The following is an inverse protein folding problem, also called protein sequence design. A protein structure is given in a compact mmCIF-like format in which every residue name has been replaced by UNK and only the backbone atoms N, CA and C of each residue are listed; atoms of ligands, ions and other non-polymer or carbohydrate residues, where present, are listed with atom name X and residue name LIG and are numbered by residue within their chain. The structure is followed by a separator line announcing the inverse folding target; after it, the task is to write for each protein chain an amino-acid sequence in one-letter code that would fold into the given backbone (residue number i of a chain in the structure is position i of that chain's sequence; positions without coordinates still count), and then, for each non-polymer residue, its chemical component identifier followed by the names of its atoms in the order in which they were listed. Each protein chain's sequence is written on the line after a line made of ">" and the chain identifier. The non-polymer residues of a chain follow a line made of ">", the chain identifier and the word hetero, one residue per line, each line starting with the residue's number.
data_IF_818519268514
#
_entry.id   IF_818519268514
#
_cell.length_a   1.000
_cell.length_b   1.000
_cell.length_c   1.000
_cell.angle_alpha   90.00
_cell.angle_beta   90.00
_cell.angle_gamma   90.00
#
_symmetry.space_group_name_H-M   'P 1'
#
loop_
_entity.id
_entity.type
_entity.pdbx_description
1 polymer ?
#
# COMPACT_ATOMS: atom_id res chain seq x y z
N UNK A 1 1.93 3.40 2.92
CA UNK A 1 2.97 4.40 3.44
C UNK A 1 2.38 5.59 2.82
N UNK A 2 1.49 6.13 1.94
CA UNK A 2 1.43 7.85 1.73
C UNK A 2 0.50 8.76 2.70
N UNK A 3 -0.01 7.77 3.80
CA UNK A 3 -0.72 8.69 5.06
C UNK A 3 0.34 9.25 5.58
N UNK A 4 1.72 8.96 6.25
CA UNK A 4 2.21 9.56 7.01
C UNK A 4 2.62 10.63 6.78
N UNK A 5 3.32 10.46 5.36
CA UNK A 5 4.27 11.94 5.10
C UNK A 5 3.62 13.19 5.05
N UNK A 6 2.13 13.73 4.88
CA UNK A 6 1.52 14.86 5.14
C UNK A 6 1.84 15.12 6.53
N UNK A 7 1.78 14.32 7.52
CA UNK A 7 2.07 14.72 8.82
C UNK A 7 3.10 15.37 9.69
N UNK A 8 4.42 14.63 8.91
CA UNK A 8 5.82 15.32 8.85
C UNK A 8 6.52 16.09 8.32
N UNK A 9 5.40 16.29 6.72
CA UNK A 9 5.55 17.73 5.95
C UNK A 9 4.88 19.12 7.05
N UNK A 10 3.71 18.35 7.29
CA UNK A 10 2.86 19.78 8.76
C UNK A 10 4.15 20.04 9.95
N UNK A 11 4.52 18.68 10.05
CA UNK A 11 5.39 19.41 11.46
C UNK A 11 6.68 20.38 10.98
N UNK A 12 7.13 19.80 9.80
CA UNK A 12 8.23 20.95 9.87
C UNK A 12 7.46 22.17 8.81
N UNK A 13 6.59 22.56 8.18
CA UNK A 13 5.72 23.78 8.19
C UNK A 13 5.37 24.33 9.22
N UNK A 14 4.95 23.57 10.25
CA UNK A 14 4.86 24.49 11.70
C UNK A 14 6.00 24.89 12.45
N UNK A 15 6.67 24.30 12.41
CA UNK A 15 8.32 24.50 13.25
C UNK A 15 8.80 25.88 12.48
N UNK A 16 8.92 25.59 10.66
CA UNK A 16 9.51 26.99 10.13
C UNK A 16 8.23 28.27 10.63
N UNK A 17 7.20 28.10 10.74
CA UNK A 17 6.07 29.10 11.19
C UNK A 17 6.59 29.74 12.40
N UNK A 18 6.59 29.14 13.58
CA UNK A 18 7.11 28.98 14.85
C UNK A 18 8.62 30.02 14.86
N UNK A 19 9.52 29.62 14.16
CA UNK A 19 10.66 29.80 14.27
C UNK A 19 10.36 31.41 13.45
N UNK A 20 9.84 31.97 12.45
CA UNK A 20 9.38 32.80 11.71
C UNK A 20 8.95 33.42 12.55
N UNK A 21 8.21 33.41 12.91
CA UNK A 21 7.43 34.75 14.18
C UNK A 21 8.27 35.15 14.87
N UNK A 22 9.18 33.98 16.00
CA UNK A 22 10.16 34.36 16.71
C UNK A 22 11.34 35.36 16.46
N UNK A 23 12.08 34.70 15.01
CA UNK A 23 12.87 35.17 14.53
C UNK A 23 12.68 36.80 14.01
N UNK A 24 11.30 37.09 13.87
CA UNK A 24 11.03 38.47 13.71
C UNK A 24 11.00 39.29 15.16
N UNK A 25 10.93 38.98 15.84
CA UNK A 25 11.51 39.87 17.66
C UNK A 25 12.69 39.84 17.62
N UNK A 26 13.60 39.00 17.35
CA UNK A 26 15.33 38.62 17.17
C UNK A 26 15.50 39.44 16.84
N UNK A 27 14.91 39.63 15.22
CA UNK A 27 16.06 40.73 14.21
C UNK A 27 15.68 41.89 13.62
N UNK A 28 13.98 42.17 14.56
CA UNK A 28 13.10 43.02 13.90
C UNK A 28 13.89 44.78 14.40
N UNK A 29 15.28 44.95 14.91
CA UNK A 29 16.03 46.10 15.29
C UNK A 29 17.21 46.24 14.90
N UNK A 30 17.74 45.12 14.12
CA UNK A 30 19.05 45.04 13.62
C UNK A 30 19.09 46.37 12.48
N UNK A 31 20.31 47.07 12.33
CA UNK A 31 20.24 47.57 10.95
C UNK A 31 21.10 46.72 10.12
N UNK A 32 20.61 47.18 8.66
CA UNK A 32 20.45 46.18 7.74
C UNK A 32 22.26 46.85 6.98
N UNK A 33 23.29 46.36 6.96
CA UNK A 33 24.44 46.70 6.53
C UNK A 33 24.72 45.93 4.78
N UNK A 34 24.69 46.62 4.55
CA UNK A 34 26.15 45.95 2.49
C UNK A 34 27.28 45.11 3.50
N UNK A 35 26.82 43.49 2.46
CA UNK A 35 27.87 42.60 2.56
C UNK A 35 28.00 42.06 4.22
N UNK A 36 26.41 42.57 5.05
CA UNK A 36 26.75 41.42 6.12
C UNK A 36 25.91 40.54 5.73
N UNK A 37 26.27 39.57 7.01
CA UNK A 37 25.09 38.25 7.19
C UNK A 37 23.17 38.59 7.29
N UNK A 38 23.72 39.44 7.17
CA UNK A 38 22.03 40.44 7.40
C UNK A 38 22.23 41.75 6.75
N UNK A 39 21.01 41.83 5.55
CA UNK A 39 21.04 43.03 4.88
C UNK A 39 19.38 42.81 4.39
N UNK A 40 19.56 43.54 2.93
CA UNK A 40 18.10 43.92 2.60
C UNK A 40 17.83 42.80 2.30
N UNK A 41 18.34 41.49 1.55
CA UNK A 41 17.68 40.40 1.20
C UNK A 41 17.28 39.13 2.21
N UNK A 42 18.15 39.07 2.94
CA UNK A 42 18.41 37.85 4.44
C UNK A 42 18.50 38.90 5.75
N UNK A 43 16.88 38.90 6.19
CA UNK A 43 16.64 39.40 7.07
C UNK A 43 15.52 39.38 8.09
N UNK A 44 15.11 39.51 8.72
CA UNK A 44 14.05 39.06 10.20
C UNK A 44 12.29 40.27 9.83
N UNK A 45 12.92 41.29 8.97
CA UNK A 45 11.58 42.27 9.14
C UNK A 45 10.59 42.03 8.74
N UNK A 46 9.95 40.94 7.84
CA UNK A 46 9.07 40.58 7.12
C UNK A 46 9.26 38.80 6.96
N UNK A 47 7.73 38.67 7.75
CA UNK A 47 7.44 37.07 7.83
C UNK A 47 8.34 36.07 6.66
N UNK A 48 7.79 36.77 5.34
CA UNK A 48 8.26 35.96 4.19
C UNK A 48 10.36 36.06 4.39
N UNK A 49 10.44 37.21 4.63
CA UNK A 49 12.09 37.06 4.22
C UNK A 49 12.73 36.00 5.79
N UNK A 50 11.98 36.15 7.10
CA UNK A 50 12.40 35.80 8.19
C UNK A 50 11.95 33.94 7.63
N UNK A 51 11.26 33.47 7.09
CA UNK A 51 11.23 32.18 6.56
C UNK A 51 12.33 31.50 5.28
N UNK A 52 12.29 32.95 4.68
CA UNK A 52 13.60 32.60 3.45
C UNK A 52 14.82 32.25 4.15
N UNK A 53 15.34 32.87 5.32
CA UNK A 53 16.35 33.27 5.91
C UNK A 53 16.76 31.86 6.95
N UNK A 54 15.25 31.51 7.14
CA UNK A 54 15.51 29.97 8.01
C UNK A 54 15.50 29.45 7.02
N UNK A 55 15.02 29.27 5.71
CA UNK A 55 15.46 27.76 4.65
C UNK A 55 16.94 27.52 4.39
N UNK A 56 17.35 29.09 4.04
CA UNK A 56 19.20 29.13 4.12
C UNK A 56 19.38 28.55 5.69
N UNK A 57 19.17 29.21 6.44
CA UNK A 57 19.56 28.00 7.53
C UNK A 57 19.72 26.75 7.51
N UNK A 58 18.63 26.09 7.53
CA UNK A 58 18.30 24.72 7.61
C UNK A 58 18.81 23.92 6.18
N UNK A 59 19.27 24.55 5.41
CA UNK A 59 20.22 24.33 4.31
C UNK A 59 21.56 24.18 4.73
N UNK A 60 21.81 24.74 5.98
CA UNK A 60 23.10 24.62 6.41
C UNK A 60 23.94 26.03 5.91
N UNK A 61 23.75 26.75 4.99
CA UNK A 61 24.33 27.90 4.47
C UNK A 61 24.45 29.03 5.51
N UNK A 62 25.89 29.47 5.87
CA UNK A 62 26.34 30.68 6.75
C UNK A 62 25.09 30.95 7.83
N UNK A 63 24.70 30.18 7.99
CA UNK A 63 23.48 29.77 9.83
C UNK A 63 24.02 30.77 10.77
N UNK A 64 25.31 30.17 10.71
CA UNK A 64 26.24 31.13 12.17
C UNK A 64 26.75 32.27 11.85
N UNK A 65 27.07 32.86 10.81
CA UNK A 65 27.66 33.77 10.74
C UNK A 65 26.36 35.09 10.73
N UNK A 66 24.80 34.31 10.16
CA UNK A 66 23.63 34.77 10.88
C UNK A 66 23.28 35.04 12.15
N UNK A 67 23.67 33.83 13.03
CA UNK A 67 23.33 33.98 14.13
C UNK A 67 24.59 34.84 14.82
N UNK A 68 25.47 35.30 14.40
CA UNK A 68 26.49 35.78 14.99
C UNK A 68 26.36 37.57 14.46
N UNK A 69 25.48 37.37 13.64
CA UNK A 69 25.47 39.19 13.41
C UNK A 69 23.38 39.82 13.82
N UNK A 70 23.08 38.35 14.67
CA UNK A 70 21.63 38.90 16.08
C UNK A 70 22.28 38.61 16.80
N UNK A 71 23.03 38.87 17.37
CA UNK A 71 23.68 38.71 18.78
C UNK A 71 23.69 40.09 19.35
N UNK A 72 23.67 40.52 21.12
CA UNK A 72 23.99 41.46 21.37
C UNK A 72 25.44 42.23 20.99
N UNK A 73 24.71 43.53 21.07
CA UNK A 73 25.76 44.61 20.80
C UNK A 73 25.87 45.41 19.32
N UNK A 74 24.81 45.14 18.60
CA UNK A 74 24.96 45.26 17.33
C UNK A 74 24.38 46.58 17.10
N UNK A 75 24.91 47.36 15.96
CA UNK A 75 24.04 48.87 15.85
C UNK A 75 22.28 48.37 15.18
N UNK A 76 21.73 49.16 16.38
CA UNK A 76 20.24 49.36 15.73
C UNK A 76 20.18 50.30 14.92
N UNK A 77 18.78 50.01 13.98
CA UNK A 77 18.68 50.38 12.67
C UNK A 77 17.79 52.17 13.65
N UNK A 78 17.99 52.87 12.66
CA UNK A 78 17.82 54.19 13.00
C UNK A 78 16.59 54.71 13.24
N UNK A 79 15.67 53.95 12.32
CA UNK A 79 14.15 53.94 12.13
C UNK A 79 13.13 53.38 13.33
N UNK A 80 14.23 52.34 13.89
CA UNK A 80 13.67 51.37 14.71
C UNK A 80 13.43 51.60 16.07
N UNK A 81 13.66 53.57 16.51
CA UNK A 81 12.99 54.16 17.65
C UNK A 81 13.69 53.97 18.81
N UNK A 82 14.57 53.25 19.12
CA UNK A 82 15.43 52.32 19.91
C UNK A 82 15.71 53.39 21.06
N UNK A 83 15.66 53.57 22.07
CA UNK A 83 16.29 54.18 23.33
C UNK A 83 18.10 53.72 23.39
N UNK A 84 18.04 52.49 23.39
CA UNK A 84 19.37 52.16 23.68
C UNK A 84 20.28 51.88 21.91
N UNK A 85 21.24 52.21 22.19
CA UNK A 85 22.22 52.27 21.03
C UNK A 85 22.89 50.82 20.33
N UNK A 86 22.37 49.78 21.10
CA UNK A 86 22.20 48.55 21.16
C UNK A 86 21.62 47.33 20.92
N UNK A 87 21.52 46.68 19.72
CA UNK A 87 20.58 46.05 19.36
C UNK A 87 21.01 44.62 19.35
N UNK A 88 20.37 43.54 18.81
CA UNK A 88 20.47 42.21 18.97
C UNK A 88 20.76 41.89 20.32
N UNK A 89 20.42 40.20 20.47
CA UNK A 89 20.19 39.24 21.93
C UNK A 89 21.55 38.11 21.76
N UNK A 90 21.81 37.78 23.25
CA UNK A 90 22.23 36.60 23.19
C UNK A 90 21.24 35.73 23.06
N UNK A 91 20.01 35.74 23.08
CA UNK A 91 18.76 34.76 22.80
C UNK A 91 19.39 34.30 21.62
N UNK A 92 20.05 34.68 20.36
CA UNK A 92 20.30 34.80 19.33
C UNK A 92 20.93 33.11 19.06
N UNK A 93 21.60 32.72 20.37
CA UNK A 93 22.48 31.53 20.50
C UNK A 93 21.90 30.37 20.63
N UNK A 94 21.09 30.71 21.57
CA UNK A 94 20.07 29.90 22.04
C UNK A 94 18.75 29.09 20.61
N UNK A 95 18.28 30.46 19.87
CA UNK A 95 17.30 30.40 18.72
C UNK A 95 17.98 29.70 17.73
N UNK A 96 19.54 29.94 17.07
CA UNK A 96 19.83 28.99 16.04
C UNK A 96 20.01 27.67 16.44
N UNK A 97 20.67 27.80 17.25
CA UNK A 97 21.29 26.27 17.47
C UNK A 97 20.06 25.11 17.55
N UNK A 98 19.02 25.57 18.67
CA UNK A 98 17.71 24.96 18.55
C UNK A 98 17.11 24.48 17.64
N UNK A 99 16.85 25.79 16.46
CA UNK A 99 16.50 25.52 15.53
C UNK A 99 17.15 24.49 14.26
N UNK A 100 18.37 24.71 14.23
CA UNK A 100 19.58 23.82 13.44
C UNK A 100 18.70 22.42 13.71
N UNK A 101 18.78 21.99 15.68
CA UNK A 101 18.99 20.50 15.65
C UNK A 101 17.49 20.36 15.60
N UNK A 102 16.46 21.11 16.04
CA UNK A 102 15.20 20.34 15.34
C UNK A 102 14.82 20.22 14.03
N UNK A 103 15.28 21.09 12.97
CA UNK A 103 15.18 20.92 11.73
C UNK A 103 16.06 19.71 10.99
N UNK A 104 17.23 19.61 11.62
CA UNK A 104 17.94 18.98 11.42
C UNK A 104 17.15 17.15 11.78
N UNK A 105 16.19 17.04 12.48
CA UNK A 105 16.27 15.57 13.10
C UNK A 105 14.73 15.05 12.24
N UNK A 106 13.99 15.97 12.32
CA UNK A 106 12.84 16.59 11.34
C UNK A 106 13.27 16.09 9.83
N UNK A 107 14.23 16.82 9.48
CA UNK A 107 14.69 16.72 8.14
C UNK A 107 15.12 15.04 7.86
N UNK A 108 15.94 14.34 8.68
CA UNK A 108 15.82 13.39 9.08
C UNK A 108 15.09 12.33 9.03
N UNK A 109 14.12 12.34 9.84
CA UNK A 109 12.94 11.68 9.98
C UNK A 109 11.88 11.73 8.52
N UNK A 110 12.28 12.63 8.13
CA UNK A 110 11.70 12.40 6.21
C UNK A 110 12.52 11.92 5.56
N UNK A 111 13.56 11.73 5.54
CA UNK A 111 14.57 10.95 4.50
C UNK A 111 14.29 9.37 4.72
N UNK A 112 13.53 9.07 6.49
CA UNK A 112 13.64 7.99 6.76
C UNK A 112 12.37 7.41 6.09
N UNK A 113 11.15 8.67 6.47
CA UNK A 113 10.13 7.83 5.85
C UNK A 113 9.58 7.87 4.23
N UNK A 114 10.42 8.91 3.86
CA UNK A 114 10.85 8.53 2.31
C UNK A 114 11.71 7.27 1.88
N UNK A 115 12.72 7.36 2.38
CA UNK A 115 13.18 5.77 2.35
C UNK A 115 12.41 4.49 2.77
N UNK A 116 11.62 4.27 3.72
CA UNK A 116 10.64 3.25 3.84
C UNK A 116 9.55 2.70 2.98
N UNK A 117 8.54 3.65 2.48
CA UNK A 117 8.45 4.15 1.68
C UNK A 117 8.53 3.34 0.58
N UNK A 118 9.55 3.89 -0.08
CA UNK A 118 10.73 3.79 -1.22
C UNK A 118 11.48 1.96 -1.06
N UNK A 119 11.57 1.64 0.53
CA UNK A 119 12.05 0.36 0.65
C UNK A 119 10.75 -0.41 0.43
N UNK A 120 9.53 -0.31 1.11
CA UNK A 120 7.77 -1.13 1.16
C UNK A 120 7.78 -1.57 -0.66
N UNK A 121 8.38 -0.44 -0.84
CA UNK A 121 7.81 -0.79 -2.97
C UNK A 121 8.60 -1.59 -3.78
N UNK A 122 10.12 -1.08 -3.30
CA UNK A 122 11.44 -2.28 -3.87
C UNK A 122 10.77 -3.77 -3.05
N UNK A 123 10.81 -3.86 -1.95
CA UNK A 123 10.58 -5.19 -1.01
C UNK A 123 8.96 -5.66 -1.85
N UNK A 124 8.09 -5.69 -1.97
CA UNK A 124 6.69 -5.19 -3.01
C UNK A 124 7.52 -6.20 -3.93
N UNK A 125 8.22 -6.22 -4.96
CA UNK A 125 8.71 -7.24 -5.73
C UNK A 125 9.36 -8.62 -5.59
N UNK A 126 9.00 -8.60 -4.40
CA UNK A 126 9.05 -10.06 -3.60
C UNK A 126 7.87 -10.79 -2.53
N UNK A 127 7.13 -9.93 -3.33
CA UNK A 127 5.50 -10.66 -2.90
C UNK A 127 5.94 -12.11 -4.73
N UNK A 128 5.31 -12.91 -4.43
CA UNK A 128 5.01 -14.18 -5.61
C UNK A 128 3.70 -13.85 -6.43
N UNK A 129 2.96 -12.93 -6.05
CA UNK A 129 2.16 -12.56 -6.73
C UNK A 129 1.45 -10.80 -6.39
N UNK A 130 2.04 -10.26 -7.64
CA UNK A 130 1.64 -8.27 -7.88
C UNK A 130 0.30 -8.03 -8.50
N UNK A 131 0.40 -7.21 -7.83
CA UNK A 131 -1.45 -5.89 -8.97
C UNK A 131 -1.49 -6.86 -10.68
N UNK A 132 -0.18 -6.20 -11.04
CA UNK A 132 0.47 -6.96 -12.96
C UNK A 132 -0.70 -8.02 -13.35
N UNK A 133 -0.37 -9.29 -12.38
CA UNK A 133 -1.29 -10.31 -12.39
C UNK A 133 -2.41 -10.66 -12.70
N UNK A 134 -3.05 -9.21 -11.56
CA UNK A 134 -4.35 -9.49 -11.57
C UNK A 134 -4.88 -8.89 -12.78
N UNK A 135 -4.32 -7.30 -13.35
CA UNK A 135 -4.47 -6.81 -14.54
C UNK A 135 -4.25 -7.55 -15.75
N UNK A 136 -3.49 -8.59 -16.17
CA UNK A 136 -3.58 -9.27 -16.74
C UNK A 136 -4.40 -10.73 -16.69
N UNK A 137 -5.21 -11.27 -15.81
CA UNK A 137 -6.38 -12.06 -14.92
C UNK A 137 -7.55 -11.35 -15.67
N UNK A 138 -7.38 -10.22 -15.45
CA UNK A 138 -9.01 -9.45 -15.96
C UNK A 138 -9.25 -9.31 -16.82
N UNK A 139 -7.48 -8.74 -17.88
CA UNK A 139 -7.84 -8.55 -19.23
C UNK A 139 -7.97 -10.01 -20.11
N UNK A 140 -7.34 -10.99 -19.74
CA UNK A 140 -7.66 -12.00 -20.41
C UNK A 140 -9.05 -13.08 -20.02
N UNK A 141 -9.81 -12.53 -19.06
CA UNK A 141 -11.03 -13.25 -18.63
C UNK A 141 -11.73 -12.25 -19.77
N UNK A 142 -12.14 -11.00 -19.89
CA UNK A 142 -12.58 -10.23 -20.32
C UNK A 142 -12.57 -10.78 -22.01
N UNK A 143 -11.45 -11.23 -22.56
CA UNK A 143 -11.60 -11.88 -23.83
C UNK A 143 -12.95 -13.05 -23.62
N UNK A 144 -12.95 -13.85 -22.75
CA UNK A 144 -14.38 -14.85 -22.98
C UNK A 144 -15.36 -13.98 -22.23
N UNK A 145 -15.68 -13.43 -21.52
CA UNK A 145 -16.33 -12.84 -21.05
C UNK A 145 -17.01 -11.36 -21.25
N UNK A 146 -16.92 -10.78 -22.61
CA UNK A 146 -17.37 -9.41 -23.11
C UNK A 146 -18.36 -9.02 -22.62
N UNK A 147 -19.28 -9.34 -22.31
CA UNK A 147 -20.56 -9.07 -21.37
C UNK A 147 -20.42 -8.66 -19.86
N UNK A 148 -19.00 -8.82 -19.48
CA UNK A 148 -18.80 -9.13 -18.23
C UNK A 148 -19.95 -9.36 -17.22
N UNK A 149 -20.99 -10.96 -17.49
CA UNK A 149 -21.99 -11.79 -16.64
C UNK A 149 -21.16 -11.61 -15.68
N UNK A 150 -19.62 -11.98 -15.49
CA UNK A 150 -18.60 -12.70 -13.85
C UNK A 150 -18.74 -14.06 -14.48
N UNK A 151 -18.91 -14.72 -15.33
CA UNK A 151 -19.10 -15.98 -15.58
C UNK A 151 -18.71 -16.48 -17.14
N UNK A 152 -17.97 -17.27 -16.63
CA UNK A 152 -17.50 -18.75 -18.27
C UNK A 152 -17.84 -20.15 -17.81
N UNK A 153 -17.98 -20.26 -19.43
CA UNK A 153 -18.19 -22.16 -19.87
C UNK A 153 -16.77 -22.64 -19.05
N UNK A 154 -16.87 -23.93 -18.18
CA UNK A 154 -15.76 -24.63 -17.44
C UNK A 154 -14.99 -24.76 -19.11
N UNK A 155 -15.25 -25.22 -20.25
CA UNK A 155 -14.24 -25.49 -21.23
C UNK A 155 -13.32 -24.55 -21.64
N UNK A 156 -13.35 -23.27 -21.56
CA UNK A 156 -13.02 -22.07 -21.35
C UNK A 156 -11.97 -21.81 -20.60
N UNK A 157 -12.01 -22.94 -19.52
CA UNK A 157 -10.77 -22.69 -18.44
C UNK A 157 -8.96 -23.59 -18.99
N UNK A 158 -9.41 -24.19 -19.65
CA UNK A 158 -8.27 -24.71 -20.06
C UNK A 158 -7.22 -23.89 -20.91
N UNK A 159 -8.22 -23.03 -21.81
CA UNK A 159 -7.56 -22.19 -22.90
C UNK A 159 -7.32 -20.66 -21.75
N UNK A 160 -7.76 -20.34 -20.82
CA UNK A 160 -7.55 -19.52 -19.71
C UNK A 160 -5.94 -19.56 -18.67
N UNK A 161 -5.85 -20.63 -18.79
CA UNK A 161 -4.65 -21.14 -17.75
C UNK A 161 -3.83 -21.11 -18.75
N UNK A 162 -3.67 -20.76 -20.08
CA UNK A 162 -2.13 -20.35 -20.81
C UNK A 162 -1.94 -18.94 -20.23
N UNK A 163 -2.43 -18.38 -19.59
CA UNK A 163 -1.69 -17.25 -18.97
C UNK A 163 -0.55 -17.07 -18.41
N UNK A 164 0.64 -16.30 -18.15
CA UNK A 164 1.55 -16.33 -17.78
C UNK A 164 1.98 -16.57 -16.12
N UNK A 165 2.74 -17.69 -15.82
CA UNK A 165 3.25 -17.70 -14.33
C UNK A 165 3.09 -16.22 -13.77
N UNK A 166 2.64 -16.43 -12.73
CA UNK A 166 2.47 -17.28 -11.52
C UNK A 166 1.32 -17.97 -11.41
N UNK A 167 0.09 -17.06 -12.03
CA UNK A 167 -1.31 -17.75 -11.98
C UNK A 167 -1.55 -18.72 -13.21
N UNK A 168 -1.08 -18.14 -13.98
CA UNK A 168 -1.12 -19.28 -15.37
C UNK A 168 -0.10 -20.45 -15.68
N UNK A 169 0.02 -21.26 -16.72
CA UNK A 169 0.70 -22.45 -16.35
C UNK A 169 2.06 -21.55 -18.22
N UNK A 170 1.45 -20.78 -18.68
CA UNK A 170 1.69 -20.33 -20.18
C UNK A 170 1.81 -21.75 -21.03
N UNK A 171 2.14 -20.38 -22.15
CA UNK A 171 1.43 -21.44 -23.44
C UNK A 171 2.37 -22.59 -24.17
N UNK A 172 3.61 -22.88 -23.12
CA UNK A 172 4.06 -24.34 -23.67
C UNK A 172 3.95 -25.19 -22.67
N UNK A 173 2.80 -24.79 -21.36
CA UNK A 173 2.44 -26.18 -20.71
C UNK A 173 1.64 -27.05 -21.52
N UNK A 174 2.20 -28.40 -21.07
CA UNK A 174 1.89 -29.45 -21.27
C UNK A 174 0.21 -30.10 -20.99
N UNK A 175 -0.63 -30.45 -22.01
CA UNK A 175 -1.92 -30.91 -21.02
C UNK A 175 -2.23 -30.96 -19.84
N UNK A 176 -1.62 -32.17 -19.75
CA UNK A 176 -1.45 -33.33 -18.15
C UNK A 176 -1.02 -32.85 -17.06
N UNK A 177 -0.25 -31.24 -17.25
CA UNK A 177 -0.26 -30.68 -16.21
C UNK A 177 -1.21 -29.43 -15.69
N UNK A 178 -1.70 -29.09 -17.06
CA UNK A 178 -2.72 -28.28 -17.00
C UNK A 178 -4.09 -28.83 -16.06
N UNK A 179 -4.43 -30.24 -16.66
CA UNK A 179 -5.89 -30.65 -16.39
C UNK A 179 -5.18 -31.21 -14.66
N UNK A 180 -4.35 -31.84 -14.33
CA UNK A 180 -3.71 -32.01 -13.16
C UNK A 180 -3.89 -30.96 -12.26
N UNK A 181 -3.54 -29.64 -12.58
CA UNK A 181 -3.97 -28.39 -12.15
C UNK A 181 -5.13 -27.92 -11.77
N UNK A 182 -5.98 -27.71 -12.77
CA UNK A 182 -7.08 -27.96 -12.78
C UNK A 182 -8.20 -28.80 -11.66
N UNK A 183 -7.82 -29.67 -11.74
CA UNK A 183 -8.45 -30.88 -10.62
C UNK A 183 -7.93 -30.69 -9.37
N UNK A 184 -6.74 -29.97 -9.20
CA UNK A 184 -6.46 -29.30 -7.99
C UNK A 184 -7.14 -28.09 -7.13
N UNK A 185 -7.73 -26.93 -8.41
CA UNK A 185 -8.10 -26.03 -7.95
C UNK A 185 -9.76 -25.99 -7.70
N UNK A 186 -10.25 -27.33 -7.62
CA UNK A 186 -11.55 -27.66 -7.20
C UNK A 186 -12.18 -26.66 -7.51
N UNK A 187 -12.89 -26.06 -8.60
CA UNK A 187 -13.45 -25.00 -9.08
C UNK A 187 -15.04 -25.70 -8.71
N UNK A 188 -16.01 -24.38 -8.15
CA UNK A 188 -17.22 -24.95 -7.68
C UNK A 188 -18.01 -24.80 -9.85
N UNK A 189 -18.22 -25.47 -10.23
CA UNK A 189 -19.26 -25.67 -11.24
C UNK A 189 -20.63 -25.28 -10.84
N UNK A 190 -21.27 -24.39 -11.58
CA UNK A 190 -22.81 -24.47 -11.51
C UNK A 190 -23.37 -25.05 -12.25
N UNK A 191 -24.68 -25.77 -11.80
CA UNK A 191 -25.56 -26.26 -12.76
C UNK A 191 -25.55 -26.07 -14.39
N UNK A 192 -25.59 -25.03 -14.89
CA UNK A 192 -25.49 -24.56 -16.17
C UNK A 192 -24.14 -24.23 -17.00
N UNK A 193 -23.51 -25.41 -15.63
CA UNK A 193 -21.82 -25.59 -16.57
C UNK A 193 -20.87 -24.34 -16.54
N UNK A 194 -21.00 -23.86 -15.75
CA UNK A 194 -20.55 -22.29 -15.54
C UNK A 194 -19.64 -22.38 -14.39
N UNK A 195 -18.29 -21.37 -14.56
CA UNK A 195 -17.44 -20.89 -13.42
C UNK A 195 -17.52 -19.25 -13.30
N UNK A 196 -17.54 -18.95 -11.87
CA UNK A 196 -17.34 -17.84 -11.39
C UNK A 196 -16.00 -16.96 -11.29
N UNK A 197 -15.79 -15.86 -11.92
CA UNK A 197 -14.90 -14.97 -11.64
C UNK A 197 -14.21 -15.25 -10.50
N UNK A 198 -14.67 -14.51 -9.28
CA UNK A 198 -13.94 -14.50 -7.67
C UNK A 198 -13.51 -16.04 -7.53
N UNK A 199 -14.22 -16.53 -7.83
CA UNK A 199 -14.02 -18.22 -7.47
C UNK A 199 -12.99 -18.78 -8.35
N UNK A 200 -12.90 -18.60 -9.47
CA UNK A 200 -12.03 -19.16 -10.22
C UNK A 200 -10.42 -18.28 -9.88
N UNK A 201 -10.77 -16.70 -10.13
CA UNK A 201 -9.30 -15.73 -8.99
C UNK A 201 -8.37 -16.62 -7.98
N UNK A 202 -9.44 -16.96 -7.02
CA UNK A 202 -9.24 -17.03 -5.37
C UNK A 202 -8.78 -19.12 -6.02
N UNK A 203 -9.73 -19.76 -6.69
CA UNK A 203 -8.65 -21.00 -7.07
C UNK A 203 -7.51 -20.60 -7.36
N UNK A 204 -6.97 -19.76 -8.57
CA UNK A 204 -5.64 -19.50 -9.53
C UNK A 204 -4.97 -19.43 -7.70
N UNK A 205 -4.86 -18.25 -7.37
CA UNK A 205 -4.41 -17.75 -6.01
C UNK A 205 -3.67 -18.87 -5.33
N UNK A 206 -5.02 -19.43 -4.69
CA UNK A 206 -4.54 -20.36 -3.32
C UNK A 206 -3.79 -21.78 -4.14
N UNK A 207 -4.25 -22.01 -5.81
CA UNK A 207 -2.61 -22.76 -5.56
C UNK A 207 -1.56 -22.70 -6.06
N UNK A 208 -1.13 -21.01 -6.49
CA UNK A 208 0.00 -20.27 -6.82
C UNK A 208 0.75 -20.36 -5.82
N UNK A 209 0.50 -19.95 -5.15
CA UNK A 209 0.67 -19.32 -3.42
C UNK A 209 0.85 -20.97 -2.29
N UNK A 210 0.43 -22.16 -2.86
CA UNK A 210 0.24 -23.50 -2.54
C UNK A 210 -0.14 -23.48 -0.89
N UNK A 211 -1.14 -22.20 -0.99
CA UNK A 211 -1.90 -22.20 0.50
C UNK A 211 -2.60 -23.16 0.96
N UNK A 212 -2.33 -24.16 2.05
CA UNK A 212 -3.17 -25.02 2.26
C UNK A 212 -3.89 -25.92 1.70
N UNK A 213 -3.22 -26.47 0.38
CA UNK A 213 -3.98 -27.13 -0.78
C UNK A 213 -4.31 -29.11 0.05
N UNK A 214 -5.42 -29.08 0.79
CA UNK A 214 -5.64 -30.55 1.90
C UNK A 214 -5.47 -31.84 0.51
N UNK A 215 -4.60 -32.69 0.36
CA UNK A 215 -4.88 -33.87 -0.24
C UNK A 215 -6.27 -34.72 0.50
N UNK A 216 -8.01 -33.50 0.35
CA UNK A 216 -8.52 -34.73 0.08
C UNK A 216 -9.10 -34.91 1.38
N UNK A 217 -10.24 -35.65 1.98
CA UNK A 217 -10.35 -35.86 3.20
C UNK A 217 -11.08 -34.95 4.26
N UNK A 218 -11.13 -35.19 5.73
CA UNK A 218 -11.25 -35.00 6.68
C UNK A 218 -10.46 -33.57 7.08
N UNK A 219 -8.93 -33.95 6.71
CA UNK A 219 -8.34 -32.38 6.64
C UNK A 219 -8.69 -31.59 5.95
N UNK A 220 -8.98 -31.63 4.38
CA UNK A 220 -9.60 -30.36 3.51
C UNK A 220 -10.90 -29.39 4.94
N UNK A 221 -11.53 -30.19 5.17
CA UNK A 221 -12.68 -29.48 5.97
C UNK A 221 -11.95 -28.80 7.06
N UNK A 222 -11.17 -29.70 7.88
CA UNK A 222 -10.48 -28.38 9.10
C UNK A 222 -9.14 -27.29 8.52
N UNK A 223 -8.98 -27.87 7.23
CA UNK A 223 -7.98 -26.51 6.58
C UNK A 223 -8.99 -25.67 6.04
N UNK A 224 -10.30 -25.39 5.60
CA UNK A 224 -11.10 -24.54 5.02
C UNK A 224 -11.40 -23.76 6.47
N UNK A 225 -12.29 -24.68 7.39
CA UNK A 225 -12.14 -23.86 8.69
C UNK A 225 -11.52 -22.66 9.16
N UNK A 226 -9.92 -23.40 9.32
CA UNK A 226 -9.35 -22.81 9.65
C UNK A 226 -8.92 -21.60 8.87
N UNK A 227 -8.77 -21.65 7.73
CA UNK A 227 -8.39 -20.60 6.60
C UNK A 227 -9.59 -19.66 6.62
N UNK A 228 -10.80 -20.25 7.31
CA UNK A 228 -11.76 -19.04 7.82
C UNK A 228 -12.29 -18.16 8.65
N UNK A 229 -11.41 -18.73 9.95
CA UNK A 229 -11.16 -18.26 11.27
C UNK A 229 -9.94 -17.19 10.64
N UNK A 230 -8.60 -17.40 9.92
CA UNK A 230 -7.81 -16.92 10.18
C UNK A 230 -8.13 -15.16 8.95
N UNK A 231 -9.05 -15.81 7.85
CA UNK A 231 -9.74 -14.74 7.27
C UNK A 231 -10.41 -13.87 7.81
N UNK A 232 -11.22 -14.40 8.76
CA UNK A 232 -12.07 -13.65 9.68
C UNK A 232 -11.49 -12.75 10.87
N UNK A 233 -10.45 -13.24 11.57
CA UNK A 233 -9.42 -12.36 12.27
C UNK A 233 -8.62 -11.62 11.27
N UNK A 234 -8.38 -11.29 10.01
CA UNK A 234 -7.57 -10.64 9.46
C UNK A 234 -8.74 -9.24 8.91
N UNK A 235 -9.64 -9.96 8.48
CA UNK A 235 -10.65 -9.24 8.10
C UNK A 235 -11.98 -9.04 9.05
N UNK A 236 -12.83 -8.62 9.91
CA UNK A 236 -13.61 -8.48 11.13
C UNK A 236 -14.74 -7.98 10.11
N UNK A 237 -14.47 -7.33 9.10
CA UNK A 237 -15.70 -6.70 8.21
C UNK A 237 -15.89 -6.94 7.12
N UNK A 238 -15.03 -8.18 6.67
CA UNK A 238 -15.85 -9.19 5.38
C UNK A 238 -16.86 -9.82 5.24
N UNK A 239 -18.16 -9.22 4.64
CA UNK A 239 -19.62 -9.95 4.61
C UNK A 239 -19.15 -11.31 4.73
N UNK A 240 -20.34 -12.18 5.17
CA UNK A 240 -20.45 -13.65 4.79
C UNK A 240 -20.48 -14.04 3.71
N UNK A 241 -20.82 -13.52 3.00
CA UNK A 241 -21.51 -13.98 1.35
C UNK A 241 -20.71 -13.78 0.67
N UNK A 242 -19.31 -13.39 0.97
CA UNK A 242 -17.95 -12.64 0.38
C UNK A 242 -17.18 -13.91 0.83
N UNK A 243 -17.16 -13.76 2.42
CA UNK A 243 -16.35 -15.05 2.93
C UNK A 243 -17.10 -16.53 2.09
N UNK A 244 -17.85 -16.94 1.97
CA UNK A 244 -18.80 -17.94 1.64
C UNK A 244 -18.40 -18.20 -0.12
N UNK A 245 -18.11 -17.30 -0.70
CA UNK A 245 -17.86 -17.00 -2.21
C UNK A 245 -16.37 -17.27 -2.42
N UNK A 246 -15.52 -17.03 -1.35
CA UNK A 246 -13.96 -17.26 -0.95
C UNK A 246 -13.83 -18.34 -0.27
N UNK A 247 -14.43 -18.99 0.52
CA UNK A 247 -14.06 -20.22 0.79
C UNK A 247 -15.70 -20.86 0.39
N UNK A 248 -15.84 -22.16 -0.39
CA UNK A 248 -17.18 -22.41 -0.26
C UNK A 248 -17.72 -23.37 1.15
N UNK A 249 -19.01 -22.75 1.56
CA UNK A 249 -19.45 -23.47 3.02
C UNK A 249 -19.99 -25.30 2.37
N UNK A 250 -19.37 -26.26 3.07
CA UNK A 250 -19.58 -27.61 3.03
C UNK A 250 -21.31 -27.95 2.71
N UNK A 251 -22.24 -26.78 3.70
CA UNK A 251 -23.66 -27.29 3.47
C UNK A 251 -23.81 -27.73 2.29
N UNK A 252 -23.77 -28.60 1.54
CA UNK A 252 -24.26 -29.13 0.30
C UNK A 252 -24.27 -30.73 0.50
N UNK A 253 -25.48 -31.25 0.92
CA UNK A 253 -25.86 -32.56 1.43
C UNK A 253 -25.34 -33.46 0.23
N UNK A 254 -24.54 -34.59 0.90
CA UNK A 254 -24.49 -35.48 0.25
C UNK A 254 -25.64 -36.56 0.61
N UNK A 255 -26.42 -36.82 -0.70
CA UNK A 255 -27.18 -38.15 -0.97
C UNK A 255 -26.67 -38.90 -1.22
N UNK A 256 -26.06 -40.23 -0.49
CA UNK A 256 -25.98 -41.61 -1.74
C UNK A 256 -26.84 -41.83 -2.24
N UNK A 257 -26.85 -42.57 -3.85
CA UNK A 257 -27.45 -43.31 -4.35
C UNK A 257 -26.19 -43.94 -4.96
N UNK A 258 -26.41 -45.90 -4.74
CA UNK A 258 -25.51 -46.74 -5.13
C UNK A 258 -24.60 -46.56 -6.30
N UNK A 259 -23.22 -47.13 -5.66
CA UNK A 259 -22.76 -47.87 -6.79
C UNK A 259 -21.56 -46.48 -7.90
N UNK A 260 -20.76 -46.46 -6.59
CA UNK A 260 -18.98 -45.88 -7.47
C UNK A 260 -18.72 -45.06 -8.38
N UNK A 261 -19.43 -43.92 -8.31
CA UNK A 261 -19.10 -42.86 -9.03
C UNK A 261 -19.56 -41.36 -7.53
N UNK A 262 -18.83 -40.86 -7.57
CA UNK A 262 -18.60 -39.66 -6.40
C UNK A 262 -19.25 -38.16 -8.00
N UNK A 263 -19.76 -37.85 -8.34
CA UNK A 263 -20.34 -36.72 -8.69
C UNK A 263 -20.59 -35.79 -7.82
N UNK A 264 -20.17 -35.11 -7.13
CA UNK A 264 -20.06 -33.06 -6.66
C UNK A 264 -21.25 -32.79 -7.65
N UNK A 265 -22.62 -32.95 -6.72
CA UNK A 265 -24.04 -32.07 -7.27
C UNK A 265 -23.80 -31.21 -6.40
N UNK A 266 -23.25 -29.24 -7.10
CA UNK A 266 -22.89 -28.15 -6.45
C UNK A 266 -24.10 -27.32 -5.67
N UNK A 267 -23.70 -26.56 -4.83
CA UNK A 267 -24.49 -25.77 -3.89
C UNK A 267 -25.05 -24.75 -4.95
N UNK A 268 -26.63 -25.36 -4.82
CA UNK A 268 -28.01 -24.37 -5.64
C UNK A 268 -27.93 -22.98 -4.70
N UNK A 269 -26.88 -22.17 -5.12
CA UNK A 269 -26.95 -20.97 -4.99
C UNK A 269 -28.19 -20.20 -5.89
N UNK A 270 -28.82 -19.59 -5.17
CA UNK A 270 -30.09 -19.15 -6.64
C UNK A 270 -29.82 -18.54 -7.52
N UNK A 271 -29.86 -18.59 -8.78
CA UNK A 271 -29.65 -17.59 -9.37
C UNK A 271 -30.29 -16.30 -9.56
N UNK A 272 -29.86 -15.24 -9.46
CA UNK A 272 -30.21 -13.86 -9.38
C UNK A 272 -30.45 -14.04 -10.65
N UNK A 273 -31.81 -12.81 -11.05
CA UNK A 273 -32.63 -12.93 -12.12
C UNK A 273 -31.79 -11.67 -13.01
N UNK A 274 -31.32 -11.97 -14.40
CA UNK A 274 -30.60 -11.05 -15.19
C UNK A 274 -30.71 -9.89 -15.05
N UNK A 275 -29.73 -8.81 -14.22
CA UNK A 275 -29.77 -7.88 -14.24
C UNK A 275 -28.25 -7.35 -14.07
N UNK A 276 -28.29 -6.06 -14.91
CA UNK A 276 -27.34 -5.41 -15.09
C UNK A 276 -25.63 -5.52 -14.84
N UNK A 277 -25.46 -5.22 -16.46
CA UNK A 277 -23.68 -5.38 -16.71
C UNK A 277 -23.11 -5.02 -15.71
N UNK A 278 -22.09 -6.46 -15.05
CA UNK A 278 -21.14 -6.29 -14.31
C UNK A 278 -19.93 -4.96 -14.86
N UNK A 279 -19.56 -3.84 -14.76
CA UNK A 279 -18.37 -3.42 -15.36
C UNK A 279 -17.54 -3.92 -14.94
N UNK A 280 -16.48 -3.62 -16.29
CA UNK A 280 -15.01 -4.24 -15.91
C UNK A 280 -14.22 -3.14 -14.86
N UNK A 281 -14.80 -1.94 -14.20
CA UNK A 281 -14.36 -1.75 -12.84
C UNK A 281 -14.39 -2.62 -11.90
N UNK A 282 -16.13 -2.96 -11.94
CA UNK A 282 -16.13 -3.41 -10.37
C UNK A 282 -15.70 -4.82 -10.05
N UNK A 283 -15.25 -5.86 -11.22
CA UNK A 283 -14.33 -6.87 -11.63
C UNK A 283 -12.99 -6.43 -11.16
N UNK A 284 -12.41 -5.59 -11.44
CA UNK A 284 -10.61 -4.84 -11.11
C UNK A 284 -10.44 -4.46 -9.50
N UNK A 285 -11.66 -3.79 -8.67
CA UNK A 285 -11.99 -3.77 -7.74
C UNK A 285 -12.51 -4.12 -6.66
N UNK A 286 -12.60 -5.83 -7.02
CA UNK A 286 -13.26 -6.74 -6.20
C UNK A 286 -12.08 -7.89 -6.57
N UNK A 287 -10.88 -7.69 -7.37
CA UNK A 287 -9.64 -8.11 -7.33
C UNK A 287 -8.81 -7.97 -6.64
N UNK A 288 -8.47 -6.12 -6.30
CA UNK A 288 -7.74 -5.99 -5.66
C UNK A 288 -7.92 -5.78 -4.38
N UNK A 289 -9.17 -6.11 -3.71
CA UNK A 289 -9.61 -6.35 -2.41
C UNK A 289 -9.57 -7.43 -2.01
N UNK A 290 -8.70 -8.48 -3.00
CA UNK A 290 -8.59 -9.69 -2.88
C UNK A 290 -7.06 -10.38 -2.30
N UNK A 291 -6.30 -9.25 -3.16
CA UNK A 291 -4.54 -9.61 -3.49
C UNK A 291 -3.83 -8.86 -2.17
N UNK A 292 -4.33 -7.57 -1.46
CA UNK A 292 -3.47 -7.33 0.09
C UNK A 292 -3.58 -8.52 1.06
N UNK A 293 -5.36 -9.11 0.93
CA UNK A 293 -5.66 -10.50 1.99
C UNK A 293 -4.45 -11.89 2.17
N UNK A 294 -4.29 -11.93 0.67
CA UNK A 294 -4.15 -13.54 -0.03
C UNK A 294 -2.07 -13.43 -0.02
N UNK A 295 -1.50 -12.37 0.10
CA UNK A 295 -0.58 -12.00 0.22
C UNK A 295 0.05 -12.01 1.65
N UNK A 296 -1.09 -11.26 2.32
CA UNK A 296 -0.54 -11.33 3.88
C UNK A 296 -0.57 -13.05 4.78
N UNK A 297 -1.68 -14.10 3.77
CA UNK A 297 -1.75 -15.03 4.05
C UNK A 297 -0.37 -16.11 3.55
N UNK A 298 0.10 -15.87 2.59
CA UNK A 298 1.31 -16.26 2.11
C UNK A 298 2.34 -16.00 2.97
N UNK A 299 2.39 -14.80 3.27
CA UNK A 299 3.92 -14.59 4.50
C UNK A 299 3.60 -14.43 5.54
N UNK A 300 2.60 -15.23 6.04
CA UNK A 300 2.34 -15.35 7.46
C UNK A 300 3.72 -16.73 8.56
N UNK A 301 3.94 -16.24 9.01
CA UNK A 301 5.41 -17.08 9.37
C UNK A 301 4.67 -18.81 10.08
N UNK A 302 3.59 -19.33 10.23
CA UNK A 302 3.22 -20.85 9.85
C UNK A 302 3.71 -21.06 8.96
N UNK A 303 3.94 -20.59 7.96
CA UNK A 303 4.41 -21.22 6.22
C UNK A 303 5.97 -21.15 5.95
N UNK A 304 6.49 -22.19 6.19
CA UNK A 304 8.08 -21.92 6.00
C UNK A 304 7.76 -21.97 4.27
N UNK A 305 9.08 -21.48 3.44
CA UNK A 305 8.96 -21.21 2.05
C UNK A 305 9.61 -22.83 1.96
N UNK A 306 8.88 -23.06 0.97
CA UNK A 306 9.42 -24.59 0.56
C UNK A 306 9.47 -24.36 -0.64
N UNK A 307 11.21 -24.30 -0.77
CA UNK A 307 12.04 -23.97 -2.09
C UNK A 307 10.81 -24.64 -3.18
N UNK A 308 10.84 -23.32 -3.81
CA UNK A 308 10.35 -23.53 -5.58
C UNK A 308 11.65 -23.50 -6.30
N UNK A 309 12.10 -24.53 -6.51
CA UNK A 309 13.12 -24.80 -7.37
C UNK A 309 12.83 -24.60 -8.83
N UNK A 310 13.81 -23.85 -9.21
CA UNK A 310 13.39 -23.43 -10.66
C UNK A 310 13.72 -24.21 -11.58
N UNK A 311 13.51 -25.05 -12.44
CA UNK A 311 13.46 -25.92 -13.33
C UNK A 311 11.83 -25.89 -14.23
#
# INVERSE_FOLDING_TARGET
>A
SPQALPYVCLLIAMLFFIYAIIGMQVGENLNLKWASAIDQHNNFRTFFQALMLLFRSATGEAWHEIMLACLGGKECDPLSGNTEPECGSQFAYLYFVSFIFFCSFLMLNLFVAVIMDNFEYLTRDSSILGPHHLDEYVRIWAEYDPAACGRIHYKDMYSLLHMCPPLGLGKRCPARVAYKRLLRMDLPVADDNTVHFNSTLMALIRTALDIKIAKGGIDKQQMDAELRKEMMAIWPNLSQKTLDLLVTPHKCKLQSMGAGATVWLGCSHPVPPRASTFSSRHLRTASFSLLHPLNQLAHHPTYPYSHISYL
#
